data_IF_151269297101
#
_entry.id   IF_151269297101
#
_cell.length_a   1.000
_cell.length_b   1.000
_cell.length_c   1.000
_cell.angle_alpha   90.00
_cell.angle_beta   90.00
_cell.angle_gamma   90.00
#
_symmetry.space_group_name_H-M   'P 1'
#
loop_
_entity.id
_entity.type
_entity.pdbx_description
1 polymer ?
#
# COMPACT_ATOMS: atom_id res chain seq x y z
N UNK A 1 13.76 -9.03 0.21
CA UNK A 1 12.60 -9.19 -1.42
C UNK A 1 11.54 -9.59 -0.23
N UNK A 2 10.30 -8.58 -0.07
CA UNK A 2 9.27 -9.08 1.12
C UNK A 2 8.08 -8.86 -0.31
N UNK A 3 7.26 -9.56 -0.28
CA UNK A 3 6.67 -9.52 -1.59
C UNK A 3 4.77 -9.41 -0.79
N UNK A 4 3.84 -8.45 -0.96
CA UNK A 4 2.56 -8.61 -0.37
C UNK A 4 1.62 -8.13 -0.94
N UNK A 5 0.54 -8.59 -0.94
CA UNK A 5 0.42 -10.06 -0.33
C UNK A 5 0.88 -11.49 -0.62
N UNK A 6 1.48 -12.42 0.64
CA UNK A 6 1.90 -13.62 0.11
C UNK A 6 1.43 -14.27 -0.93
N UNK A 7 0.18 -14.12 -1.33
CA UNK A 7 -0.31 -14.84 -2.34
C UNK A 7 -1.80 -14.16 -2.83
N UNK A 8 -2.07 -13.99 -4.11
CA UNK A 8 -2.88 -13.12 -4.37
C UNK A 8 -2.65 -12.32 -6.06
N UNK A 9 -2.90 -11.44 -6.89
CA UNK A 9 -3.59 -11.06 -7.56
C UNK A 9 -2.75 -9.43 -6.94
N UNK A 10 -2.20 -8.32 -7.92
CA UNK A 10 -1.50 -7.25 -7.52
C UNK A 10 -0.67 -6.82 -6.13
N UNK A 11 0.24 -7.79 -5.95
CA UNK A 11 1.41 -8.03 -5.46
C UNK A 11 2.47 -6.72 -5.59
N UNK A 12 2.73 -5.87 -4.39
CA UNK A 12 3.88 -5.15 -4.15
C UNK A 12 5.07 -5.99 -3.60
N UNK A 13 6.69 -5.25 -4.43
CA UNK A 13 7.65 -6.29 -4.36
C UNK A 13 8.56 -4.83 -3.34
N UNK A 14 8.76 -5.19 -2.54
CA UNK A 14 9.49 -4.25 -0.97
C UNK A 14 10.73 -5.00 -1.52
N UNK A 15 11.94 -3.93 -1.77
CA UNK A 15 13.25 -4.07 -2.00
C UNK A 15 14.13 -3.39 -0.74
N UNK A 16 14.75 -3.77 -0.58
CA UNK A 16 16.17 -3.38 0.60
C UNK A 16 16.43 -1.31 0.15
N UNK A 17 16.18 -0.64 -0.81
CA UNK A 17 15.90 0.64 -1.21
C UNK A 17 14.84 1.16 -0.43
N UNK A 18 13.58 0.27 -0.75
CA UNK A 18 12.25 0.72 -0.21
C UNK A 18 12.45 0.83 1.31
N UNK A 19 13.13 -0.31 1.72
CA UNK A 19 13.15 -0.28 3.19
C UNK A 19 14.00 1.25 4.11
N UNK A 20 14.84 1.33 2.95
CA UNK A 20 15.69 2.55 3.46
C UNK A 20 15.09 3.76 3.57
N UNK A 21 13.86 4.22 2.67
CA UNK A 21 13.20 5.43 2.93
C UNK A 21 12.64 5.44 4.28
N UNK A 22 12.73 3.96 5.49
CA UNK A 22 11.90 4.07 6.57
C UNK A 22 12.56 5.17 7.48
N UNK A 23 13.76 5.29 6.83
CA UNK A 23 14.73 5.83 8.33
C UNK A 23 13.96 7.78 8.74
N UNK A 24 14.74 7.98 9.48
CA UNK A 24 14.51 9.19 10.21
C UNK A 24 15.00 10.31 8.88
N UNK A 25 14.29 11.16 8.10
CA UNK A 25 14.50 12.07 7.95
C UNK A 25 14.16 12.02 5.97
N UNK A 26 13.85 11.00 6.31
CA UNK A 26 13.42 10.29 4.76
C UNK A 26 12.23 10.48 4.63
N UNK A 27 11.98 11.05 3.21
CA UNK A 27 10.33 10.61 2.16
C UNK A 27 10.12 9.25 2.25
N UNK A 28 8.64 8.80 3.05
CA UNK A 28 8.53 7.60 2.52
C UNK A 28 8.21 7.75 0.66
N UNK A 29 8.34 6.02 -0.22
CA UNK A 29 7.90 6.25 -1.38
C UNK A 29 6.80 5.46 -1.72
N UNK A 30 6.29 5.69 -3.03
CA UNK A 30 5.20 5.07 -3.40
C UNK A 30 4.45 3.71 -2.99
N UNK A 31 5.89 2.45 -3.34
CA UNK A 31 5.81 1.25 -3.11
C UNK A 31 5.64 1.32 -1.35
N UNK A 32 6.41 1.63 -0.17
CA UNK A 32 6.08 2.09 0.95
C UNK A 32 4.54 2.15 1.31
N UNK A 33 3.92 3.01 1.16
CA UNK A 33 2.49 3.74 0.88
C UNK A 33 1.45 2.45 0.40
N UNK A 34 2.08 1.76 -1.01
CA UNK A 34 0.71 1.11 -1.80
C UNK A 34 0.91 -0.05 -0.26
N UNK A 35 2.14 -0.94 -0.17
CA UNK A 35 2.07 -1.47 0.70
C UNK A 35 1.53 -1.78 2.01
N UNK A 36 1.54 -0.77 2.27
CA UNK A 36 1.18 -0.51 3.73
C UNK A 36 -0.38 -0.25 3.85
N UNK A 37 -1.14 0.36 2.76
CA UNK A 37 -2.74 0.41 2.56
C UNK A 37 -2.95 -0.64 2.27
N UNK A 38 -2.26 -1.83 1.85
CA UNK A 38 -3.07 -2.98 1.51
C UNK A 38 -3.11 -3.94 2.90
N UNK A 39 -2.01 -4.16 3.84
CA UNK A 39 -2.11 -3.76 5.09
C UNK A 39 -3.30 -3.71 5.54
N UNK A 40 -2.95 -2.19 5.77
CA UNK A 40 -4.47 -2.01 6.51
C UNK A 40 -6.02 -2.27 5.89
N UNK A 41 -5.54 -2.61 4.80
CA UNK A 41 -7.24 -2.84 4.35
C UNK A 41 -7.27 -4.46 4.63
N UNK A 42 -6.33 -5.71 4.71
CA UNK A 42 -6.30 -6.81 4.95
C UNK A 42 -6.47 -6.66 6.53
N UNK A 43 -6.05 -5.62 7.37
CA UNK A 43 -6.04 -5.84 9.11
C UNK A 43 -7.83 -5.11 8.89
N UNK A 44 -8.44 -4.45 8.18
CA UNK A 44 -9.86 -4.15 8.42
C UNK A 44 -10.58 -5.10 7.70
N UNK A 45 -10.59 -6.09 7.37
CA UNK A 45 -10.88 -7.52 6.83
C UNK A 45 -11.31 -7.92 7.87
N UNK A 46 -10.08 -8.33 8.63
CA UNK A 46 -10.09 -9.22 9.68
C UNK A 46 -10.62 -8.43 10.91
N UNK A 47 -10.65 -7.20 11.36
CA UNK A 47 -10.98 -6.83 12.54
C UNK A 47 -13.02 -6.45 12.15
N UNK A 48 -12.86 -5.77 11.05
CA UNK A 48 -14.64 -5.63 10.53
C UNK A 48 -14.96 -5.96 9.24
N UNK A 49 -15.42 -6.91 8.77
CA UNK A 49 -15.57 -7.45 7.48
C UNK A 49 -16.47 -6.61 6.85
N UNK A 50 -17.67 -6.26 7.27
CA UNK A 50 -18.90 -5.24 6.78
C UNK A 50 -18.19 -3.83 6.60
N UNK A 51 -17.42 -3.11 7.20
CA UNK A 51 -16.53 -1.78 6.74
C UNK A 51 -15.80 -2.07 5.67
N UNK A 52 -14.93 -3.40 5.62
CA UNK A 52 -14.43 -3.32 4.63
C UNK A 52 -14.47 -3.18 3.31
N UNK A 53 -15.82 -3.68 2.82
CA UNK A 53 -16.88 -3.88 1.63
C UNK A 53 -17.62 -2.57 1.48
N UNK A 54 -17.35 -1.57 2.48
CA UNK A 54 -17.66 -0.03 2.63
C UNK A 54 -16.64 1.01 1.90
N UNK A 55 -15.69 0.30 1.94
CA UNK A 55 -13.99 1.47 1.76
C UNK A 55 -13.19 0.87 0.70
N UNK A 56 -13.30 1.94 0.15
CA UNK A 56 -12.17 1.94 -1.49
C UNK A 56 -10.70 2.10 -0.95
N UNK A 57 -9.59 1.21 -1.32
CA UNK A 57 -8.35 1.88 -1.21
C UNK A 57 -7.82 2.12 -2.58
N UNK A 58 -7.57 3.48 -2.89
CA UNK A 58 -6.80 3.83 -4.22
C UNK A 58 -5.18 3.78 -3.77
N UNK A 59 -4.71 3.37 -5.10
CA UNK A 59 -3.01 3.13 -4.89
C UNK A 59 -2.76 5.33 -4.88
N UNK A 60 -1.48 5.59 -4.35
CA UNK A 60 -0.85 6.75 -4.27
C UNK A 60 -0.55 7.55 -5.85
N UNK A 61 -0.80 6.37 -7.15
CA UNK A 61 -0.96 7.33 -8.52
C UNK A 61 -2.41 7.74 -8.73
N UNK A 62 -3.53 7.31 -8.31
CA UNK A 62 -4.37 7.24 -8.28
C UNK A 62 -4.83 8.85 -9.09
N UNK A 63 -4.57 9.86 -7.73
CA UNK A 63 -4.67 11.42 -7.80
C UNK A 63 -3.92 12.35 -8.80
N UNK A 64 -2.40 11.60 -8.89
CA UNK A 64 -1.60 12.16 -10.18
C UNK A 64 -2.28 11.86 -11.59
N UNK A 65 -2.80 10.82 -11.75
CA UNK A 65 -3.62 10.41 -12.90
C UNK A 65 -5.15 11.75 -12.88
N UNK A 66 -5.76 11.48 -12.17
CA UNK A 66 -6.75 11.98 -11.96
C UNK A 66 -6.71 13.70 -12.57
N UNK A 67 -5.72 14.39 -11.94
CA UNK A 67 -5.24 15.70 -12.19
C UNK A 67 -3.69 15.69 -13.21
N UNK A 68 -3.99 14.66 -13.82
CA UNK A 68 -3.11 15.21 -14.51
C UNK A 68 -3.15 16.01 -16.60
N UNK A 69 -3.05 16.93 -16.60
CA UNK A 69 -3.66 17.48 -17.73
C UNK A 69 -3.39 17.09 -18.82
#
# INVERSE_FOLDING_TARGET
LLVYPFSGIKSVSITRSDTSRLRPEEYLNDTIIEFYLKYLQDRLRESNPDLVNQVHFFNSFFYSQLTAK
#
